data_IF_723589296595
#
_entry.id   IF_723589296595
#
_cell.length_a   1.000
_cell.length_b   1.000
_cell.length_c   1.000
_cell.angle_alpha   90.00
_cell.angle_beta   90.00
_cell.angle_gamma   90.00
#
_symmetry.space_group_name_H-M   'P 1'
#
loop_
_entity.id
_entity.type
_entity.pdbx_description
1 polymer ?
#
# COMPACT_ATOMS: atom_id res chain seq x y z
N UNK A 1 15.17 -18.36 -22.29
CA UNK A 1 15.69 -18.91 -21.16
C UNK A 1 14.37 -18.03 -20.74
N UNK A 2 13.57 -18.70 -20.22
CA UNK A 2 12.04 -17.75 -19.47
C UNK A 2 12.35 -17.74 -18.10
N UNK A 3 12.31 -16.35 -17.88
CA UNK A 3 12.35 -16.48 -16.17
C UNK A 3 11.23 -15.81 -15.56
N UNK A 4 9.83 -16.15 -16.39
CA UNK A 4 8.53 -15.71 -15.50
C UNK A 4 8.56 -17.29 -14.94
N UNK A 5 7.64 -16.94 -14.09
CA UNK A 5 7.28 -18.00 -13.01
C UNK A 5 8.04 -18.78 -12.18
N UNK A 6 9.06 -17.99 -11.02
CA UNK A 6 8.78 -18.34 -9.60
C UNK A 6 8.41 -17.34 -8.56
N UNK A 7 7.40 -17.17 -8.42
CA UNK A 7 7.13 -16.78 -7.59
C UNK A 7 7.29 -17.12 -5.91
N UNK A 8 8.49 -16.76 -6.12
CA UNK A 8 9.36 -16.77 -4.59
C UNK A 8 8.71 -15.79 -3.65
N UNK A 9 8.03 -16.46 -2.72
CA UNK A 9 7.69 -15.90 -1.70
C UNK A 9 9.12 -14.69 -0.70
N UNK A 10 9.27 -13.78 -1.21
CA UNK A 10 9.80 -13.00 -0.20
C UNK A 10 10.01 -13.68 1.22
N UNK A 11 10.51 -14.16 1.51
CA UNK A 11 10.39 -14.35 3.37
C UNK A 11 10.45 -13.07 3.79
N UNK A 12 9.37 -12.68 4.31
CA UNK A 12 9.59 -11.76 5.34
C UNK A 12 11.03 -11.43 6.12
N UNK A 13 11.80 -10.91 6.05
CA UNK A 13 13.19 -10.76 7.36
C UNK A 13 12.90 -11.68 8.37
N UNK A 14 11.57 -11.71 8.94
CA UNK A 14 11.31 -12.46 10.21
C UNK A 14 11.42 -11.20 11.24
N UNK A 15 11.98 -10.15 10.79
CA UNK A 15 11.31 -9.40 11.89
C UNK A 15 10.52 -7.91 11.65
N UNK A 16 9.93 -8.59 11.19
CA UNK A 16 8.75 -7.24 10.66
C UNK A 16 8.05 -6.79 11.65
N UNK A 17 7.58 -8.14 12.42
CA UNK A 17 7.06 -7.68 14.17
C UNK A 17 7.59 -7.05 14.92
N UNK A 18 8.79 -7.65 15.03
CA UNK A 18 10.04 -6.93 16.04
C UNK A 18 9.89 -5.49 15.83
N UNK A 19 10.46 -4.90 14.23
CA UNK A 19 10.59 -3.65 14.56
C UNK A 19 9.40 -2.65 14.97
N UNK A 20 7.80 -3.18 14.74
CA UNK A 20 6.57 -2.40 14.78
C UNK A 20 6.74 -2.31 16.43
N UNK A 21 6.87 -3.68 17.10
CA UNK A 21 6.99 -3.59 18.48
C UNK A 21 8.43 -1.95 18.87
N UNK A 22 9.17 -2.50 18.69
CA UNK A 22 10.51 -1.57 18.46
C UNK A 22 10.32 0.31 18.21
N UNK A 23 9.57 0.16 17.46
CA UNK A 23 8.84 1.62 17.40
C UNK A 23 8.07 1.86 18.20
N UNK A 24 7.46 1.86 18.99
CA UNK A 24 6.57 2.02 20.27
C UNK A 24 7.38 2.22 21.23
N UNK A 25 8.74 1.52 21.85
CA UNK A 25 9.45 2.02 22.68
C UNK A 25 10.66 2.83 22.37
N UNK A 26 10.22 3.09 20.92
CA UNK A 26 11.88 3.94 20.80
C UNK A 26 11.72 5.36 20.77
N UNK A 27 12.97 5.75 21.97
CA UNK A 27 13.24 7.42 22.12
C UNK A 27 12.82 8.07 21.13
N UNK A 28 13.04 7.82 19.95
CA UNK A 28 13.36 8.81 18.82
C UNK A 28 12.16 8.56 17.68
N UNK A 29 10.95 8.19 17.68
CA UNK A 29 10.26 7.23 16.73
C UNK A 29 10.15 7.55 15.04
N UNK A 30 10.28 9.09 15.25
CA UNK A 30 10.58 9.88 14.01
C UNK A 30 11.40 9.39 13.30
N UNK A 31 12.77 9.27 13.97
CA UNK A 31 14.11 9.05 13.17
C UNK A 31 13.92 7.75 12.71
N UNK A 32 13.60 6.67 13.87
CA UNK A 32 13.78 5.28 14.01
C UNK A 32 12.31 4.74 12.84
N UNK A 33 11.16 5.61 12.19
CA UNK A 33 10.52 5.10 11.45
C UNK A 33 11.01 5.87 10.03
N UNK A 34 11.60 6.97 10.12
CA UNK A 34 12.21 7.64 8.80
C UNK A 34 13.14 6.93 8.17
N UNK A 35 14.25 5.91 8.92
CA UNK A 35 15.52 5.27 8.37
C UNK A 35 14.82 4.11 8.67
N UNK A 36 13.36 3.76 8.10
CA UNK A 36 12.77 2.29 7.52
C UNK A 36 12.23 2.49 6.18
N UNK A 37 12.16 3.94 5.55
CA UNK A 37 11.49 4.19 4.41
C UNK A 37 12.18 3.81 3.36
N UNK A 38 13.62 3.59 2.99
CA UNK A 38 14.95 3.04 2.63
C UNK A 38 14.53 1.28 2.18
N UNK A 39 15.05 1.11 3.70
CA UNK A 39 15.00 -0.10 3.42
C UNK A 39 13.60 -0.87 3.64
N UNK A 40 12.43 -0.47 3.71
CA UNK A 40 11.33 -1.16 3.56
C UNK A 40 10.45 -0.19 4.13
N UNK A 41 10.11 0.60 2.83
CA UNK A 41 8.73 1.48 3.08
C UNK A 41 7.10 0.95 3.89
N UNK A 42 7.03 -0.11 3.20
CA UNK A 42 5.35 -0.71 3.68
C UNK A 42 5.41 -0.94 5.14
N UNK A 43 7.08 -1.26 5.86
CA UNK A 43 6.65 -1.32 7.43
C UNK A 43 7.18 -0.06 7.64
N UNK A 44 7.62 0.64 7.35
CA UNK A 44 7.87 2.22 7.96
C UNK A 44 5.96 2.65 8.16
N UNK A 45 5.37 2.50 6.92
CA UNK A 45 3.96 2.86 7.45
C UNK A 45 3.09 1.94 8.40
N UNK A 46 3.14 0.46 8.32
CA UNK A 46 3.10 -0.12 9.40
C UNK A 46 3.36 0.92 11.21
N UNK A 47 4.51 0.39 11.30
CA UNK A 47 4.90 1.39 12.13
C UNK A 47 4.51 2.64 12.38
N UNK A 48 4.60 3.75 11.25
CA UNK A 48 3.46 4.85 11.91
C UNK A 48 2.21 4.95 11.78
N UNK A 49 1.69 3.63 11.69
CA UNK A 49 0.22 3.83 12.11
C UNK A 49 -0.37 2.85 12.98
N UNK A 50 0.67 2.44 13.99
CA UNK A 50 0.61 2.40 15.40
C UNK A 50 -0.16 2.93 16.42
N UNK A 51 -1.01 2.85 16.48
CA UNK A 51 -1.91 3.57 17.84
C UNK A 51 -0.36 4.88 19.11
N UNK A 52 0.27 3.39 19.73
CA UNK A 52 1.69 3.74 20.55
C UNK A 52 2.24 4.12 19.99
N UNK A 53 2.63 4.64 18.55
CA UNK A 53 3.98 5.31 18.42
C UNK A 53 4.13 6.39 17.98
N UNK A 54 4.37 7.48 18.40
CA UNK A 54 4.36 8.88 18.44
C UNK A 54 5.04 9.31 17.46
N UNK A 55 4.42 9.53 16.33
CA UNK A 55 5.32 10.16 15.22
C UNK A 55 4.47 11.52 14.56
N UNK A 56 5.12 12.35 14.06
CA UNK A 56 5.04 13.73 13.87
C UNK A 56 3.74 13.42 12.66
N UNK A 57 3.06 14.13 12.22
CA UNK A 57 2.13 14.35 10.97
C UNK A 57 2.83 14.40 10.01
N UNK A 58 4.25 15.76 9.91
CA UNK A 58 4.55 15.62 8.66
C UNK A 58 5.65 14.35 8.40
N UNK A 59 5.86 13.59 9.00
CA UNK A 59 6.77 12.10 8.94
C UNK A 59 5.63 11.41 8.47
N UNK A 60 4.87 11.02 8.58
CA UNK A 60 3.44 10.79 8.19
C UNK A 60 2.81 10.96 6.84
N UNK A 61 2.95 12.44 6.66
CA UNK A 61 2.68 12.37 5.60
C UNK A 61 3.71 11.92 4.42
N UNK A 62 4.84 12.17 4.92
CA UNK A 62 6.00 11.80 3.67
C UNK A 62 5.84 10.55 3.53
N UNK A 63 5.54 9.66 4.40
CA UNK A 63 5.25 7.99 4.10
C UNK A 63 3.97 7.97 3.57
N UNK A 64 2.90 8.70 3.58
CA UNK A 64 1.46 8.57 2.86
C UNK A 64 2.18 9.09 1.51
N UNK A 65 2.73 9.47 1.04
CA UNK A 65 3.21 9.94 -0.19
C UNK A 65 3.98 8.90 -0.83
N UNK A 66 5.13 8.26 -0.45
CA UNK A 66 5.81 7.86 -0.97
C UNK A 66 5.11 6.12 -1.41
N UNK A 67 4.08 5.88 -0.46
CA UNK A 67 3.67 4.78 -0.25
C UNK A 67 2.32 4.50 -1.60
N UNK A 68 1.73 6.14 -1.51
CA UNK A 68 1.03 6.38 -2.59
C UNK A 68 1.59 6.41 -4.13
N UNK A 69 2.74 6.95 -4.09
CA UNK A 69 3.84 6.70 -5.10
C UNK A 69 3.84 5.26 -5.84
N UNK A 70 4.53 4.44 -4.69
CA UNK A 70 5.08 3.00 -4.47
C UNK A 70 3.49 2.48 -5.45
N UNK A 71 2.37 2.26 -4.95
CA UNK A 71 1.48 1.63 -5.11
C UNK A 71 0.63 1.95 -6.87
N UNK A 72 1.29 3.04 -7.58
CA UNK A 72 1.57 3.62 -8.96
C UNK A 72 2.22 3.79 -9.88
N UNK A 73 3.11 2.93 -9.41
CA UNK A 73 4.92 2.71 -9.86
C UNK A 73 4.17 1.36 -10.71
N UNK A 74 4.66 1.05 -12.16
CA UNK A 74 4.38 0.12 -12.78
C UNK A 74 5.56 -0.54 -12.81
N UNK A 75 6.60 -0.12 -12.74
CA UNK A 75 8.09 -0.42 -12.62
C UNK A 75 8.34 -1.29 -10.72
N UNK A 76 7.47 -0.95 -10.23
CA UNK A 76 7.53 -1.80 -8.69
C UNK A 76 7.07 -3.12 -8.58
N UNK A 77 7.91 -3.87 -8.06
CA UNK A 77 7.28 -5.34 -8.26
C UNK A 77 5.72 -5.24 -7.19
N UNK A 78 4.79 -5.99 -7.90
CA UNK A 78 3.60 -6.40 -7.42
C UNK A 78 3.29 -6.37 -6.12
N UNK A 79 4.17 -7.26 -5.45
CA UNK A 79 4.08 -7.45 -3.73
C UNK A 79 4.24 -6.23 -2.86
N UNK A 80 5.39 -5.56 -3.41
CA UNK A 80 5.70 -3.83 -2.93
C UNK A 80 4.58 -2.94 -3.20
N UNK A 81 4.03 -2.99 -3.98
CA UNK A 81 3.02 -2.24 -4.62
C UNK A 81 1.67 -2.59 -3.56
N UNK A 82 1.23 -3.62 -3.68
CA UNK A 82 0.27 -4.47 -2.82
C UNK A 82 0.48 -4.12 -1.30
N UNK A 83 1.57 -4.44 -0.82
CA UNK A 83 2.25 -3.98 0.89
C UNK A 83 2.13 -2.71 1.02
N UNK A 84 2.74 -1.72 0.08
CA UNK A 84 2.30 -0.42 -0.12
C UNK A 84 0.64 0.16 0.20
N UNK A 85 -0.44 -0.47 -0.56
CA UNK A 85 -1.26 -0.34 -0.46
C UNK A 85 -2.17 -0.53 0.89
N UNK A 86 -1.76 -1.75 1.52
CA UNK A 86 -2.45 -2.24 2.56
C UNK A 86 -1.96 -1.15 4.19
N UNK A 87 -0.71 -1.06 3.91
CA UNK A 87 0.41 0.24 4.78
C UNK A 87 -0.32 0.94 4.48
N UNK A 88 -0.98 1.70 3.34
CA UNK A 88 -1.69 3.25 3.14
C UNK A 88 -3.38 2.60 3.58
N UNK A 89 -4.04 1.38 3.71
CA UNK A 89 -5.18 1.36 4.60
C UNK A 89 -5.14 1.69 5.86
N UNK A 90 -3.84 1.44 6.62
CA UNK A 90 -3.41 1.40 8.46
C UNK A 90 -3.41 2.93 8.74
N UNK A 91 -2.50 3.08 7.89
CA UNK A 91 -2.08 5.18 7.84
C UNK A 91 -2.86 6.13 7.98
N UNK A 92 -3.73 5.13 6.86
CA UNK A 92 -4.94 6.57 6.18
C UNK A 92 -4.41 6.77 4.96
N UNK A 93 -5.16 6.77 3.59
CA UNK A 93 -5.03 7.06 2.51
C UNK A 93 -5.38 8.78 2.37
N UNK A 94 -4.94 9.34 1.95
CA UNK A 94 -5.18 11.09 2.13
C UNK A 94 -6.04 11.27 0.48
N UNK A 95 -6.28 10.45 -0.30
CA UNK A 95 -7.23 10.76 -1.30
C UNK A 95 -8.65 10.45 -0.58
N UNK A 96 -8.70 9.43 0.01
CA UNK A 96 -10.45 9.07 0.66
C UNK A 96 -10.28 10.03 1.57
N UNK A 97 -11.98 10.51 1.57
CA UNK A 97 -12.83 11.28 2.51
C UNK A 97 -13.56 10.28 3.20
N UNK A 98 -13.43 10.85 4.34
CA UNK A 98 -14.02 10.06 5.42
C UNK A 98 -15.83 10.76 5.35
N UNK A 99 -16.78 9.81 5.52
CA UNK A 99 -18.02 11.21 5.16
C UNK A 99 -19.46 9.88 5.52
N UNK A 100 -20.50 10.35 6.51
CA UNK A 100 -21.10 9.57 7.51
C UNK A 100 -22.55 9.52 5.84
N UNK A 101 -23.25 8.23 6.07
CA UNK A 101 -24.32 7.88 5.21
C UNK A 101 -25.51 7.25 6.18
N UNK A 102 -26.56 6.84 5.68
CA UNK A 102 -27.78 6.03 6.42
C UNK A 102 -27.20 4.54 7.05
N UNK A 103 -26.13 4.23 6.41
CA UNK A 103 -25.74 2.90 6.76
C UNK A 103 -24.08 3.23 7.65
N UNK A 104 -23.98 4.09 8.08
CA UNK A 104 -22.61 4.34 9.06
C UNK A 104 -21.83 5.19 8.25
N UNK A 105 -20.42 5.20 8.43
CA UNK A 105 -19.57 5.79 8.40
C UNK A 105 -19.04 5.20 7.14
N UNK A 106 -18.59 5.60 6.14
CA UNK A 106 -17.79 5.24 4.71
C UNK A 106 -16.56 6.19 3.99
N UNK A 107 -15.64 5.66 3.60
CA UNK A 107 -14.96 6.39 2.70
C UNK A 107 -15.17 6.68 1.55
N UNK A 108 -15.04 7.66 0.85
CA UNK A 108 -15.33 8.25 -0.49
C UNK A 108 -14.13 8.29 -0.89
N UNK A 109 -13.50 7.63 -2.59
CA UNK A 109 -12.44 8.05 -3.25
C UNK A 109 -12.98 8.98 -4.32
N UNK A 110 -12.22 9.63 -4.94
CA UNK A 110 -12.01 10.63 -5.90
C UNK A 110 -12.84 10.09 -7.09
N UNK A 111 -13.60 10.55 -7.08
CA UNK A 111 -15.13 10.02 -8.38
C UNK A 111 -14.59 10.83 -10.08
N UNK A 112 -14.68 9.87 -10.72
CA UNK A 112 -14.84 10.39 -12.03
C UNK A 112 -15.94 9.72 -12.63
N UNK A 113 -16.53 11.11 -13.59
CA UNK A 113 -17.69 11.12 -14.73
C UNK A 113 -17.16 9.90 -15.17
N UNK A 114 -17.87 8.69 -15.97
CA UNK A 114 -17.50 7.53 -17.04
C UNK A 114 -18.95 8.21 -18.00
N UNK A 115 -19.01 8.23 -18.86
CA UNK A 115 -19.95 8.52 -20.25
C UNK A 115 -20.40 7.05 -19.80
N UNK A 116 -22.31 7.14 -19.36
CA UNK A 116 -22.86 6.16 -19.84
C UNK A 116 -22.75 5.55 -21.02
N UNK A 117 -23.20 4.08 -21.38
CA UNK A 117 -22.71 3.33 -22.58
C UNK A 117 -22.77 1.71 -22.58
N UNK A 118 -22.79 1.16 -23.87
CA UNK A 118 -22.96 -0.15 -23.59
C UNK A 118 -21.45 -0.44 -23.75
N UNK A 119 -20.63 -1.16 -22.54
CA UNK A 119 -19.20 -1.73 -22.61
C UNK A 119 -19.32 -2.80 -22.24
N UNK A 120 -18.10 -3.09 -23.20
CA UNK A 120 -17.91 -4.93 -23.16
C UNK A 120 -17.22 -4.98 -22.04
N UNK A 121 -17.47 -6.31 -21.00
CA UNK A 121 -16.40 -6.28 -20.05
C UNK A 121 -15.73 -7.63 -20.17
N UNK A 122 -14.65 -7.73 -20.48
CA UNK A 122 -14.14 -8.96 -20.82
C UNK A 122 -13.91 -9.22 -22.17
N UNK A 123 -12.77 -9.86 -22.49
CA UNK A 123 -12.45 -10.45 -23.93
C UNK A 123 -12.24 -11.92 -24.79
N UNK A 124 -12.84 -12.70 -24.92
CA UNK A 124 -12.72 -14.32 -25.01
C UNK A 124 -11.03 -13.75 -26.23
N UNK A 125 -10.63 -12.67 -26.95
CA UNK A 125 -9.28 -12.70 -27.63
C UNK A 125 -8.30 -13.53 -26.85
N UNK A 126 -7.58 -14.36 -27.28
CA UNK A 126 -6.35 -14.48 -27.33
C UNK A 126 -6.79 -15.50 -26.01
N UNK A 127 -7.72 -15.95 -25.38
CA UNK A 127 -7.85 -17.12 -24.49
C UNK A 127 -8.05 -18.07 -25.53
N UNK A 128 -8.35 -18.77 -26.69
CA UNK A 128 -8.12 -19.65 -27.41
C UNK A 128 -7.26 -19.92 -28.69
N UNK A 129 -6.48 -19.98 -28.46
CA UNK A 129 -4.98 -19.85 -29.70
C UNK A 129 -4.76 -21.24 -29.22
N UNK A 130 -5.38 -22.29 -29.14
CA UNK A 130 -4.83 -23.56 -29.25
C UNK A 130 -4.22 -23.98 -30.25
N UNK A 131 -2.70 -24.12 -30.36
CA UNK A 131 -2.20 -24.93 -31.08
C UNK A 131 -2.36 -26.22 -31.86
N UNK A 132 -3.41 -26.66 -32.54
CA UNK A 132 -3.48 -27.53 -33.68
C UNK A 132 -4.43 -27.73 -34.83
#
# INVERSE_FOLDING_TARGET
MDRRDQARVWPGTGWEETAVLAAALADRPDAFVADLVDANLALAGRCAAQPDVQVSEGVKDRIRQALLQRTQDPAADLRARIAAGLALGELGDPRLRRCRGPHGDYLLPPLIAIPGGAYAIGSDEGLYSNPV
#
